data_IF_258977542923
#
_entry.id   IF_258977542923
#
_cell.length_a   1.000
_cell.length_b   1.000
_cell.length_c   1.000
_cell.angle_alpha   90.00
_cell.angle_beta   90.00
_cell.angle_gamma   90.00
#
_symmetry.space_group_name_H-M   'P 1'
#
loop_
_entity.id
_entity.type
_entity.pdbx_description
1 polymer ?
#
# COMPACT_ATOMS: atom_id res chain seq x y z
N UNK A 1 14.16 12.34 5.88
CA UNK A 1 13.20 11.96 7.40
C UNK A 1 11.49 11.01 6.89
N UNK A 2 11.62 10.43 7.53
CA UNK A 2 10.30 9.65 7.21
C UNK A 2 8.91 10.19 8.11
N UNK A 3 7.84 10.47 7.52
CA UNK A 3 6.34 10.68 8.04
C UNK A 3 6.01 9.71 8.04
N UNK A 4 4.79 9.68 8.90
CA UNK A 4 4.26 8.44 9.63
C UNK A 4 2.49 9.18 9.66
N UNK A 5 1.46 8.88 8.80
CA UNK A 5 0.36 9.74 8.61
C UNK A 5 -0.79 8.51 9.24
N UNK A 6 -1.22 8.35 10.58
CA UNK A 6 -1.85 7.97 11.30
C UNK A 6 -3.47 7.51 10.72
N UNK A 7 -3.67 8.32 9.85
CA UNK A 7 -4.85 8.13 8.89
C UNK A 7 -5.55 6.54 8.92
N UNK A 8 -6.67 5.53 8.87
CA UNK A 8 -6.39 4.51 8.15
C UNK A 8 -6.78 4.23 6.97
N UNK A 9 -6.27 3.06 6.74
CA UNK A 9 -6.24 3.05 5.22
C UNK A 9 -7.73 2.99 4.76
N UNK A 10 -8.04 3.73 3.39
CA UNK A 10 -9.42 3.65 3.27
C UNK A 10 -10.38 4.84 3.47
N UNK A 11 -10.00 5.50 4.58
CA UNK A 11 -10.26 6.68 5.55
C UNK A 11 -10.26 7.88 4.74
N UNK A 12 -11.23 8.94 4.67
CA UNK A 12 -11.05 10.14 4.03
C UNK A 12 -9.72 11.23 4.20
N UNK A 13 -9.04 10.28 5.46
CA UNK A 13 -7.96 11.57 5.67
C UNK A 13 -6.90 10.44 5.01
N UNK A 14 -7.13 9.59 5.13
CA UNK A 14 -5.92 8.62 4.18
C UNK A 14 -6.26 8.84 2.56
N UNK A 15 -7.19 8.91 2.58
CA UNK A 15 -7.42 9.53 0.72
C UNK A 15 -6.50 10.52 0.45
N UNK A 16 -7.10 12.28 1.57
CA UNK A 16 -6.65 13.19 1.23
C UNK A 16 -5.40 13.22 1.34
N UNK A 17 -4.67 12.48 2.34
CA UNK A 17 -3.00 12.18 2.63
C UNK A 17 -2.26 11.79 1.15
N UNK A 18 -3.12 10.76 0.61
CA UNK A 18 -2.51 10.42 -0.69
C UNK A 18 -2.61 11.28 -2.07
N UNK A 19 -3.27 11.88 -2.03
CA UNK A 19 -3.47 12.79 -3.11
C UNK A 19 -2.42 13.60 -3.82
N UNK A 20 -2.36 13.29 -5.37
CA UNK A 20 -1.21 13.45 -5.67
C UNK A 20 0.15 13.15 -5.32
N UNK A 21 -0.16 11.97 -4.69
CA UNK A 21 1.36 11.31 -4.60
C UNK A 21 1.38 10.23 -5.40
N UNK A 22 2.99 9.56 -6.23
CA UNK A 22 3.34 8.68 -6.66
C UNK A 22 2.86 7.55 -5.25
N UNK A 23 2.08 6.73 -5.13
CA UNK A 23 2.16 5.42 -4.42
C UNK A 23 2.95 4.25 -4.72
N UNK A 24 3.41 3.24 -3.64
CA UNK A 24 4.18 2.39 -4.27
C UNK A 24 3.31 1.16 -5.54
N UNK A 25 2.22 1.28 -4.65
CA UNK A 25 0.90 0.66 -5.95
C UNK A 25 1.04 0.75 -7.17
N UNK A 26 1.15 2.29 -7.36
CA UNK A 26 1.30 3.00 -8.95
C UNK A 26 2.89 2.95 -9.56
N UNK A 27 3.83 2.47 -8.81
CA UNK A 27 5.26 2.67 -9.60
C UNK A 27 5.67 2.04 -10.32
N UNK A 28 5.48 0.25 -10.54
CA UNK A 28 5.35 -0.07 -11.50
C UNK A 28 4.72 0.70 -13.01
N UNK A 29 3.48 1.15 -12.71
CA UNK A 29 2.67 1.96 -13.76
C UNK A 29 2.72 3.11 -14.43
N UNK A 30 3.90 3.35 -13.12
CA UNK A 30 4.35 5.19 -13.79
C UNK A 30 5.98 4.72 -14.38
N UNK A 31 6.60 3.79 -14.35
CA UNK A 31 7.91 2.99 -15.17
C UNK A 31 6.89 2.29 -16.68
N UNK A 32 5.79 2.16 -16.86
CA UNK A 32 5.30 1.57 -17.94
C UNK A 32 5.43 2.51 -18.73
N UNK A 33 5.37 2.16 -20.07
CA UNK A 33 5.38 2.99 -21.75
C UNK A 33 4.13 3.02 -21.62
N UNK A 34 3.30 4.03 -22.67
CA UNK A 34 2.14 3.83 -23.15
C UNK A 34 0.78 4.55 -22.28
N UNK A 35 -0.37 4.44 -22.83
CA UNK A 35 -1.87 4.68 -22.63
C UNK A 35 -1.69 4.44 -20.86
N UNK A 36 -1.63 2.87 -20.20
CA UNK A 36 -1.43 3.02 -18.63
C UNK A 36 -1.09 4.24 -18.14
N UNK A 37 0.49 4.60 -18.44
CA UNK A 37 1.35 5.35 -17.60
C UNK A 37 0.38 7.05 -18.04
N UNK A 38 0.31 7.29 -19.11
CA UNK A 38 -0.43 8.52 -19.13
C UNK A 38 -1.89 8.83 -18.48
N UNK A 39 -3.03 7.48 -18.37
CA UNK A 39 -3.75 7.85 -17.65
C UNK A 39 -3.56 8.13 -16.21
N UNK A 40 -2.58 7.26 -15.33
CA UNK A 40 -1.90 7.25 -14.05
C UNK A 40 -1.40 8.53 -14.01
N UNK A 41 -1.04 9.59 -15.23
CA UNK A 41 -0.09 11.05 -15.34
C UNK A 41 -1.48 11.77 -14.95
N UNK A 42 -2.63 11.80 -15.91
CA UNK A 42 -4.22 12.67 -15.76
C UNK A 42 -4.39 12.58 -14.29
N UNK A 43 -4.67 11.08 -14.13
CA UNK A 43 -5.41 10.88 -12.44
C UNK A 43 -4.78 11.87 -11.57
N UNK A 44 -3.44 11.78 -11.45
CA UNK A 44 -2.45 12.65 -10.41
C UNK A 44 -2.30 14.03 -10.86
N UNK A 45 -2.51 14.64 -11.92
CA UNK A 45 -2.82 16.18 -12.45
C UNK A 45 -4.11 16.19 -12.03
N UNK A 46 -5.07 15.76 -12.14
CA UNK A 46 -6.84 16.41 -11.69
C UNK A 46 -7.31 16.33 -10.23
N UNK A 47 -6.05 15.31 -9.34
CA UNK A 47 -5.79 15.13 -7.91
C UNK A 47 -5.10 16.21 -7.81
N UNK A 48 -4.02 16.90 -7.88
CA UNK A 48 -3.24 17.89 -7.72
C UNK A 48 -4.11 19.14 -8.19
N UNK A 49 -4.77 19.21 -9.21
CA UNK A 49 -4.99 20.84 -9.96
C UNK A 49 -6.91 20.63 -9.13
N UNK A 50 -7.48 20.10 -8.92
CA UNK A 50 -9.14 19.82 -8.78
C UNK A 50 -9.39 19.11 -7.17
N UNK A 51 -8.23 18.68 -6.66
CA UNK A 51 -8.90 17.60 -5.54
C UNK A 51 -9.70 16.51 -5.74
N UNK A 52 -9.49 16.52 -7.40
CA UNK A 52 -10.26 15.07 -7.62
C UNK A 52 -10.31 13.68 -6.76
N UNK A 53 -10.70 13.54 -5.60
CA UNK A 53 -10.74 11.80 -5.22
C UNK A 53 -11.14 10.79 -5.98
N UNK A 54 -10.16 9.99 -6.42
CA UNK A 54 -10.96 8.68 -6.74
C UNK A 54 -11.26 7.59 -6.21
N UNK A 55 -12.31 7.29 -6.08
CA UNK A 55 -13.05 6.93 -5.49
C UNK A 55 -12.35 5.09 -5.36
N UNK A 56 -11.88 5.18 -6.29
CA UNK A 56 -11.45 3.33 -7.08
C UNK A 56 -12.24 2.55 -6.92
N UNK A 57 -11.72 1.87 -8.22
CA UNK A 57 -12.45 0.30 -8.17
C UNK A 57 -12.33 -0.62 -6.94
N UNK A 58 -13.22 -1.26 -5.87
CA UNK A 58 -12.87 -2.12 -5.34
C UNK A 58 -13.26 -3.91 -5.55
N UNK A 59 -12.90 -4.43 -5.76
CA UNK A 59 -12.88 -5.72 -6.43
C UNK A 59 -13.43 -6.99 -5.01
N UNK A 60 -13.90 -7.47 -5.25
CA UNK A 60 -14.25 -8.61 -4.75
C UNK A 60 -13.08 -8.95 -3.84
N UNK A 61 -12.14 -9.68 -4.48
CA UNK A 61 -10.60 -10.07 -4.39
C UNK A 61 -10.26 -8.77 -3.32
N UNK A 62 -9.92 -7.61 -4.04
CA UNK A 62 -9.40 -6.39 -2.72
C UNK A 62 -10.12 -6.67 -1.47
N UNK A 63 -11.49 -7.01 -1.26
CA UNK A 63 -12.00 -6.78 -0.17
C UNK A 63 -12.04 -7.92 0.47
N UNK A 64 -12.00 -8.89 0.06
CA UNK A 64 -11.39 -10.13 0.48
C UNK A 64 -9.87 -10.16 1.45
N UNK A 65 -9.01 -9.48 0.60
CA UNK A 65 -7.43 -9.20 1.11
C UNK A 65 -7.55 -7.88 2.52
N UNK A 66 -8.33 -7.68 2.14
CA UNK A 66 -8.83 -5.96 3.54
C UNK A 66 -9.25 -7.00 4.71
N UNK A 67 -10.12 -7.71 4.60
CA UNK A 67 -11.11 -8.38 5.66
C UNK A 67 -10.02 -9.08 6.40
N UNK A 68 -8.77 -10.09 5.42
CA UNK A 68 -7.98 -11.14 5.96
C UNK A 68 -6.69 -10.38 6.57
N UNK A 69 -6.62 -9.17 6.35
CA UNK A 69 -5.05 -8.44 6.79
C UNK A 69 -5.00 -8.22 8.17
N UNK A 70 -6.13 -8.05 9.09
CA UNK A 70 -6.11 -7.92 10.45
C UNK A 70 -5.59 -9.44 11.16
N UNK A 71 -6.18 -10.49 10.37
CA UNK A 71 -5.94 -11.94 11.15
C UNK A 71 -5.02 -12.10 10.76
N UNK A 72 -4.59 -11.85 9.33
CA UNK A 72 -3.09 -12.37 8.93
C UNK A 72 -1.46 -11.74 9.67
N UNK A 73 -2.03 -10.06 10.45
CA UNK A 73 -1.29 -9.85 11.12
C UNK A 73 -1.10 -10.29 12.43
N UNK A 74 -2.20 -10.54 13.17
CA UNK A 74 -2.20 -11.35 14.45
C UNK A 74 -1.49 -12.70 14.12
N UNK A 75 -1.56 -13.51 13.07
CA UNK A 75 -1.25 -14.99 13.03
C UNK A 75 0.89 -14.89 12.43
N UNK A 76 1.11 -13.52 11.90
CA UNK A 76 2.44 -13.26 11.86
C UNK A 76 3.15 -13.25 13.34
N UNK A 77 2.46 -11.88 13.98
CA UNK A 77 2.75 -11.88 15.59
C UNK A 77 2.61 -13.01 16.26
N UNK A 78 1.85 -14.31 16.02
CA UNK A 78 1.50 -15.59 17.21
C UNK A 78 3.02 -16.25 16.27
N UNK A 79 3.41 -16.48 15.40
CA UNK A 79 4.30 -17.04 14.50
C UNK A 79 5.63 -16.62 14.75
N UNK A 80 6.09 -15.40 14.91
CA UNK A 80 7.15 -14.69 14.58
C UNK A 80 7.68 -13.90 16.44
N UNK A 81 6.48 -13.70 16.74
CA UNK A 81 6.72 -13.03 18.41
C UNK A 81 6.80 -11.62 18.21
N UNK A 82 6.66 -11.38 17.18
CA UNK A 82 7.15 -9.77 16.84
C UNK A 82 6.18 -9.09 16.61
N UNK A 83 6.03 -7.81 16.98
CA UNK A 83 4.55 -6.71 17.32
C UNK A 83 4.26 -5.96 15.97
N UNK A 84 2.86 -6.11 15.40
CA UNK A 84 3.40 -5.40 14.01
C UNK A 84 2.51 -4.15 14.69
N UNK A 85 2.74 -2.63 14.63
CA UNK A 85 1.53 -1.85 14.43
C UNK A 85 0.74 -1.34 13.03
N UNK A 86 0.04 -1.15 12.91
CA UNK A 86 -0.92 -0.10 11.78
C UNK A 86 0.07 1.16 11.77
N UNK A 87 -0.18 1.20 10.01
CA UNK A 87 0.47 2.65 9.71
C UNK A 87 -0.62 2.90 8.62
N UNK A 88 -1.15 4.21 8.44
CA UNK A 88 -1.88 4.72 7.24
C UNK A 88 -0.94 4.78 6.06
N UNK A 89 -0.32 5.90 6.44
CA UNK A 89 1.00 5.87 5.10
C UNK A 89 2.00 6.57 5.00
N UNK A 90 3.24 6.40 4.50
CA UNK A 90 4.61 7.19 4.85
C UNK A 90 4.93 7.83 3.52
N UNK A 91 5.57 8.61 4.34
CA UNK A 91 6.46 9.60 3.01
C UNK A 91 7.67 10.17 3.77
N UNK A 92 8.36 10.71 2.53
CA UNK A 92 9.75 10.63 2.83
C UNK A 92 9.99 12.36 2.42
N UNK A 93 10.79 13.03 3.24
CA UNK A 93 11.28 14.75 2.59
C UNK A 93 12.46 14.65 1.95
N UNK A 94 12.86 13.37 1.70
CA UNK A 94 13.98 12.96 0.36
C UNK A 94 13.60 12.84 -1.16
N UNK A 95 12.34 12.25 -0.77
CA UNK A 95 11.46 12.04 -2.11
C UNK A 95 10.02 12.50 -2.43
N UNK A 96 10.12 13.82 -2.22
CA UNK A 96 8.87 14.59 -2.50
C UNK A 96 7.64 14.22 -3.56
N UNK A 97 6.47 13.76 -3.32
CA UNK A 97 5.59 13.66 -4.24
C UNK A 97 5.35 11.73 -4.39
N UNK A 98 6.46 11.36 -3.13
CA UNK A 98 6.04 9.47 -3.36
C UNK A 98 5.63 9.72 -1.91
N UNK A 99 4.89 7.86 -1.95
CA UNK A 99 4.39 7.88 -0.65
C UNK A 99 3.78 6.36 -0.74
N UNK A 100 3.92 5.24 0.35
CA UNK A 100 4.08 3.89 0.45
C UNK A 100 2.54 3.79 1.85
N UNK A 101 1.89 3.23 1.69
CA UNK A 101 0.71 2.42 2.52
C UNK A 101 1.36 1.41 2.41
N UNK A 102 1.66 1.05 3.75
CA UNK A 102 2.28 -0.39 4.89
C UNK A 102 0.98 -1.08 5.08
N UNK A 103 1.02 -2.61 5.02
CA UNK A 103 0.07 -3.17 5.91
C UNK A 103 0.32 -3.38 7.59
N UNK A 104 1.90 -3.18 7.49
CA UNK A 104 1.78 -2.80 9.04
C UNK A 104 3.68 -2.68 9.11
N UNK A 105 3.98 -1.87 10.32
CA UNK A 105 5.73 -1.90 10.65
C UNK A 105 5.82 -2.61 11.81
N UNK A 106 7.06 -3.29 11.99
CA UNK A 106 7.68 -4.22 12.86
C UNK A 106 8.47 -3.16 13.13
N UNK A 107 8.79 -3.11 15.17
CA UNK A 107 9.51 -1.80 15.49
C UNK A 107 9.25 -0.63 16.09
N UNK A 108 9.41 0.42 15.76
CA UNK A 108 8.64 1.86 16.48
C UNK A 108 9.29 3.02 15.39
N UNK A 109 7.97 3.46 15.00
CA UNK A 109 8.14 4.65 14.26
C UNK A 109 9.45 5.88 14.68
N UNK A 110 9.68 5.59 15.86
CA UNK A 110 10.94 6.70 16.42
C UNK A 110 12.26 5.63 16.05
N UNK A 111 12.33 4.45 16.54
CA UNK A 111 13.27 3.49 16.06
C UNK A 111 13.77 3.06 14.42
N UNK A 112 14.30 1.98 14.39
CA UNK A 112 14.68 1.13 13.27
C UNK A 112 13.49 0.33 13.09
N UNK A 113 12.94 0.48 11.94
CA UNK A 113 11.49 0.20 11.35
C UNK A 113 11.81 -0.82 10.27
N UNK A 114 10.76 -1.90 10.14
CA UNK A 114 10.88 -2.72 8.95
C UNK A 114 9.47 -3.00 8.83
N UNK A 115 9.14 -2.10 7.25
CA UNK A 115 8.07 -2.28 6.56
C UNK A 115 7.27 -3.93 6.37
N UNK A 116 5.93 -4.36 6.89
CA UNK A 116 5.58 -5.18 6.25
C UNK A 116 4.42 -5.51 5.30
N UNK A 117 4.79 -6.17 4.21
CA UNK A 117 3.20 -6.12 3.32
C UNK A 117 2.58 -7.61 3.25
N UNK A 118 1.49 -7.44 3.51
CA UNK A 118 0.85 -8.98 3.44
C UNK A 118 -0.36 -9.12 1.92
N UNK A 119 -0.01 -10.14 1.74
CA UNK A 119 -0.35 -10.99 0.56
C UNK A 119 -1.79 -11.77 0.51
N UNK A 120 -2.98 -11.75 0.43
CA UNK A 120 -4.30 -13.14 1.01
C UNK A 120 -4.44 -13.19 -0.50
N UNK A 121 -3.72 -14.18 -1.20
CA UNK A 121 -3.67 -14.23 -2.81
C UNK A 121 -5.04 -15.21 -3.11
N UNK A 122 -5.75 -15.89 -3.74
CA UNK A 122 -6.73 -16.62 -4.49
C UNK A 122 -5.79 -17.98 -4.36
N UNK A 123 -5.97 -19.41 -3.66
CA UNK A 123 -5.27 -20.54 -3.67
C UNK A 123 -4.45 -20.93 -5.16
N UNK A 124 -5.71 -20.67 -6.02
CA UNK A 124 -4.60 -20.61 -7.71
C UNK A 124 -3.76 -19.87 -8.03
N UNK A 125 -3.58 -18.66 -7.39
CA UNK A 125 -2.61 -18.00 -7.17
C UNK A 125 -1.47 -18.00 -6.23
N UNK A 126 -2.10 -18.38 -5.28
CA UNK A 126 -0.85 -19.02 -4.00
C UNK A 126 -0.07 -20.57 -4.44
N UNK A 127 -0.90 -21.51 -5.20
CA UNK A 127 -0.40 -22.27 -5.99
C UNK A 127 0.84 -22.04 -6.98
N UNK A 128 0.33 -21.05 -7.90
CA UNK A 128 1.38 -20.41 -8.69
C UNK A 128 2.72 -20.22 -8.35
N UNK A 129 2.18 -19.20 -7.23
CA UNK A 129 4.09 -18.78 -6.19
C UNK A 129 4.94 -19.59 -5.71
N UNK A 130 4.01 -20.66 -5.26
CA UNK A 130 4.70 -22.04 -4.74
C UNK A 130 5.42 -23.23 -5.96
N UNK A 131 4.66 -23.21 -6.90
CA UNK A 131 5.26 -23.89 -8.21
C UNK A 131 6.41 -23.01 -9.13
N UNK A 132 6.33 -21.47 -9.03
CA UNK A 132 7.60 -21.36 -10.06
C UNK A 132 8.28 -20.32 -8.78
N UNK A 133 8.64 -20.10 -7.48
CA UNK A 133 9.55 -20.13 -6.53
C UNK A 133 9.30 -18.91 -6.41
N UNK A 134 8.14 -17.66 -7.09
CA UNK A 134 8.44 -16.38 -6.69
C UNK A 134 7.63 -15.76 -5.58
N UNK A 135 8.33 -14.61 -5.04
CA UNK A 135 7.95 -13.37 -4.37
C UNK A 135 6.39 -12.96 -5.36
N UNK A 136 5.55 -12.54 -4.38
CA UNK A 136 4.33 -11.91 -4.67
C UNK A 136 5.00 -10.26 -5.09
N UNK A 137 4.36 -10.16 -6.17
CA UNK A 137 4.62 -8.57 -6.02
C UNK A 137 3.90 -7.53 -6.28
#
# INVERSE_FOLDING_TARGET
MITWHDAPQGSDEWLDARMGLLTASNFKTALSKGSTRDTLMRKMAAEIAWGAKDEGYKSAAMQRGNDLEAEARKSFTADTGLSVAEVGLATNSKLPGMGASLDGIIGSPAGSTVGLEIKCPLAGTLAGYHYDGRIPS
#
